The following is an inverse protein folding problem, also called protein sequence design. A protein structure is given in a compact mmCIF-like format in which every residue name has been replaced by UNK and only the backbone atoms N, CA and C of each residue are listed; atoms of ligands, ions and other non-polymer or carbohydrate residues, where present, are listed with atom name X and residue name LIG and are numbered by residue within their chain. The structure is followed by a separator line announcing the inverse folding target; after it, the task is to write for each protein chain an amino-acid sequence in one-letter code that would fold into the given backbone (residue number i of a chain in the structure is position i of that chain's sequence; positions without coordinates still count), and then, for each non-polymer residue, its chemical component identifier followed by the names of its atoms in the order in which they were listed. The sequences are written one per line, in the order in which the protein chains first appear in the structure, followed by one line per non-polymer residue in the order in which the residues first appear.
data_IF_080567880079
#
_entry.id   IF_080567880079
#
_cell.length_a   1.000
_cell.length_b   1.000
_cell.length_c   1.000
_cell.angle_alpha   90.00
_cell.angle_beta   90.00
_cell.angle_gamma   90.00
#
_symmetry.space_group_name_H-M   'P 1'
#
loop_
_entity.id
_entity.type
_entity.pdbx_description
1 polymer ?
#
# COMPACT_ATOMS: atom_id res chain seq x y z
N UNK A 1 -24.94 -4.39 -31.53
CA UNK A 1 -25.23 -3.60 -30.76
C UNK A 1 -23.37 -2.82 -30.74
N UNK A 2 -23.96 -1.79 -31.36
CA UNK A 2 -23.07 -0.66 -32.03
C UNK A 2 -21.81 -0.28 -31.43
N UNK A 3 -21.12 -0.99 -30.53
CA UNK A 3 -20.30 -0.08 -29.53
C UNK A 3 -20.07 0.84 -30.01
N UNK A 4 -20.64 2.33 -29.15
CA UNK A 4 -20.10 3.50 -29.42
C UNK A 4 -18.67 4.11 -29.15
N UNK A 5 -17.88 4.20 -30.09
CA UNK A 5 -16.31 4.73 -29.69
C UNK A 5 -16.25 5.60 -29.09
N UNK A 6 -15.54 5.57 -28.06
CA UNK A 6 -15.42 6.98 -27.01
C UNK A 6 -14.29 7.10 -27.17
N UNK A 7 -13.53 8.46 -27.45
CA UNK A 7 -12.07 9.11 -27.24
C UNK A 7 -12.08 9.45 -26.29
N UNK A 8 -10.56 9.63 -25.59
CA UNK A 8 -10.43 10.54 -24.16
C UNK A 8 -8.93 11.23 -24.60
N UNK A 9 -9.19 12.63 -23.76
CA UNK A 9 -7.67 12.91 -23.33
C UNK A 9 -7.96 13.79 -22.39
N UNK A 10 -6.87 14.05 -22.01
CA UNK A 10 -6.44 15.04 -20.71
C UNK A 10 -5.48 15.96 -21.12
N UNK A 11 -5.44 16.92 -20.12
CA UNK A 11 -4.45 18.16 -19.96
C UNK A 11 -4.33 18.42 -18.26
N UNK A 12 -3.77 19.21 -18.28
CA UNK A 12 -2.96 19.86 -16.95
C UNK A 12 -3.88 21.87 -17.17
N UNK A 13 -4.63 22.24 -16.22
CA UNK A 13 -4.94 23.01 -16.32
C UNK A 13 -4.92 24.19 -14.72
N UNK A 14 -4.28 24.44 -14.98
CA UNK A 14 -3.64 25.57 -13.54
C UNK A 14 -3.10 24.51 -12.84
N UNK A 15 -2.35 23.50 -13.24
CA UNK A 15 -2.33 22.73 -12.09
C UNK A 15 -2.91 21.18 -12.34
N UNK A 16 -3.76 21.25 -12.40
CA UNK A 16 -5.05 20.38 -11.81
C UNK A 16 -5.51 19.40 -13.51
N UNK A 17 -5.83 18.30 -13.46
CA UNK A 17 -6.45 17.69 -14.55
C UNK A 17 -7.82 18.48 -14.96
N UNK A 18 -7.56 18.53 -16.66
CA UNK A 18 -9.12 18.19 -16.96
C UNK A 18 -9.53 16.91 -17.92
N UNK A 19 -9.92 16.65 -17.78
CA UNK A 19 -10.88 15.18 -18.36
C UNK A 19 -11.91 15.31 -19.54
N UNK A 20 -11.50 15.42 -21.05
CA UNK A 20 -11.83 15.48 -22.16
C UNK A 20 -12.78 14.24 -22.75
N UNK A 21 -14.07 14.19 -23.05
CA UNK A 21 -14.39 13.12 -23.77
C UNK A 21 -15.33 13.27 -25.62
N UNK A 22 -14.79 12.67 -26.25
CA UNK A 22 -15.83 12.25 -27.27
C UNK A 22 -16.91 11.61 -27.80
N UNK A 23 -17.82 11.58 -28.12
CA UNK A 23 -19.13 10.82 -28.49
C UNK A 23 -19.49 10.33 -29.54
N UNK A 24 -18.24 10.16 -30.18
CA UNK A 24 -18.23 9.34 -31.52
C UNK A 24 -17.40 10.47 -32.33
N UNK A 25 -18.09 10.34 -34.12
CA UNK A 25 -17.23 10.92 -35.01
C UNK A 25 -18.19 11.89 -35.48
N UNK A 26 -17.00 13.24 -35.25
CA UNK A 26 -17.62 14.91 -35.65
C UNK A 26 -18.28 15.24 -34.67
N UNK A 27 -18.22 14.64 -33.15
CA UNK A 27 -18.82 15.45 -31.85
C UNK A 27 -17.50 16.04 -31.15
N UNK A 28 -18.40 17.55 -30.53
CA UNK A 28 -17.45 18.35 -29.82
C UNK A 28 -17.00 17.50 -28.32
N UNK A 29 -15.87 17.92 -27.84
CA UNK A 29 -14.74 17.42 -27.11
C UNK A 29 -15.86 17.74 -25.86
N UNK A 30 -15.99 17.33 -24.66
CA UNK A 30 -17.08 17.41 -23.79
C UNK A 30 -15.87 17.21 -22.76
N UNK A 31 -16.03 18.31 -21.47
CA UNK A 31 -15.68 18.20 -20.45
C UNK A 31 -16.33 17.50 -19.27
N UNK A 32 -15.45 16.57 -18.78
CA UNK A 32 -15.88 15.45 -17.53
C UNK A 32 -15.87 14.73 -16.48
N UNK A 33 -14.67 16.57 -15.87
CA UNK A 33 -13.75 16.49 -15.21
C UNK A 33 -14.82 15.94 -14.04
N UNK A 34 -15.87 16.78 -13.88
CA UNK A 34 -16.39 16.63 -12.86
C UNK A 34 -17.17 15.41 -12.13
N UNK A 35 -17.02 14.21 -12.74
CA UNK A 35 -17.26 12.83 -13.29
C UNK A 35 -15.91 11.79 -12.63
N UNK A 36 -15.12 12.53 -11.82
CA UNK A 36 -14.00 11.95 -11.38
C UNK A 36 -13.68 12.84 -9.92
N UNK A 37 -12.95 11.62 -9.66
CA UNK A 37 -12.28 12.36 -8.19
C UNK A 37 -11.86 13.98 -8.28
N UNK A 38 -12.03 14.43 -7.35
CA UNK A 38 -11.15 15.71 -7.59
C UNK A 38 -9.63 15.74 -6.99
N UNK A 39 -8.08 15.81 -7.19
CA UNK A 39 -7.47 15.80 -6.93
C UNK A 39 -6.89 16.70 -5.56
N UNK A 40 -7.64 17.94 -5.19
CA UNK A 40 -7.43 18.86 -4.44
C UNK A 40 -8.38 18.20 -2.86
N UNK A 41 -9.02 17.53 -2.92
CA UNK A 41 -9.72 16.56 -1.72
C UNK A 41 -8.67 16.07 -1.06
N UNK A 42 -7.93 15.60 -1.57
CA UNK A 42 -6.31 15.25 -1.40
C UNK A 42 -5.44 16.27 0.01
N UNK A 43 -5.28 15.51 0.73
CA UNK A 43 -4.32 16.14 1.83
C UNK A 43 -3.14 14.98 2.54
N UNK A 44 -2.58 15.48 3.18
CA UNK A 44 -1.06 14.32 3.53
C UNK A 44 -1.00 14.84 5.03
N UNK A 45 -0.57 13.94 5.54
CA UNK A 45 0.58 14.38 6.83
C UNK A 45 1.64 13.52 6.86
N UNK A 46 2.50 14.48 7.39
CA UNK A 46 3.84 14.14 7.44
C UNK A 46 4.15 13.44 9.15
N UNK A 47 5.52 12.77 9.41
CA UNK A 47 5.93 12.17 10.27
C UNK A 47 5.72 13.07 11.64
N UNK A 48 5.95 14.49 11.63
CA UNK A 48 5.21 15.86 12.68
C UNK A 48 3.99 16.00 12.65
N UNK A 49 2.91 15.43 11.60
CA UNK A 49 1.94 15.10 11.88
C UNK A 49 1.50 17.14 11.10
N UNK A 50 2.42 17.72 10.72
CA UNK A 50 1.77 18.96 9.19
C UNK A 50 1.10 18.27 8.19
N UNK A 51 0.18 19.04 8.16
CA UNK A 51 -0.42 19.08 6.95
C UNK A 51 -0.42 19.67 6.09
N UNK A 52 0.13 18.66 5.00
CA UNK A 52 0.36 19.40 3.60
C UNK A 52 -1.09 18.98 2.55
N UNK A 53 -0.83 20.05 1.41
CA UNK A 53 -2.08 19.95 0.57
C UNK A 53 -1.44 19.38 -1.02
N UNK A 54 -2.31 19.50 -2.25
CA UNK A 54 -1.75 19.06 -3.78
C UNK A 54 -0.72 20.57 -3.75
N UNK A 55 -1.01 21.51 -3.61
CA UNK A 55 -0.75 23.04 -3.76
C UNK A 55 1.16 22.49 -3.35
N UNK A 56 1.18 21.58 -2.90
CA UNK A 56 3.09 21.56 -2.09
C UNK A 56 3.75 20.23 -2.96
N UNK A 57 2.56 19.42 -3.49
CA UNK A 57 2.96 18.66 -4.75
C UNK A 57 3.18 18.99 -6.08
N UNK A 58 4.23 18.63 -6.68
CA UNK A 58 4.44 18.45 -8.45
C UNK A 58 3.60 17.59 -8.84
N UNK A 59 2.62 18.00 -10.16
CA UNK A 59 1.61 17.37 -10.59
C UNK A 59 1.56 17.21 -12.59
N UNK A 60 1.67 16.14 -12.42
CA UNK A 60 2.20 15.94 -14.21
C UNK A 60 1.05 15.00 -14.61
N UNK A 61 0.82 15.27 -15.81
CA UNK A 61 0.05 14.29 -16.54
C UNK A 61 0.80 13.49 -17.52
N UNK A 62 0.91 12.17 -17.61
CA UNK A 62 0.96 11.20 -19.11
C UNK A 62 -0.47 10.62 -19.54
N UNK A 63 -0.82 11.01 -20.56
CA UNK A 63 -1.77 10.34 -21.61
C UNK A 63 -3.16 10.91 -20.36
N UNK A 64 -3.87 9.46 -19.92
CA UNK A 64 -4.85 9.89 -18.59
C UNK A 64 -4.19 9.40 -17.39
N UNK A 65 -3.17 9.68 -17.41
CA UNK A 65 -2.60 9.43 -15.64
C UNK A 65 -2.06 10.62 -15.01
N UNK A 66 -2.70 10.82 -14.13
CA UNK A 66 -1.75 11.58 -13.46
C UNK A 66 -1.04 11.18 -12.39
N UNK A 67 0.53 11.84 -12.22
CA UNK A 67 1.28 11.22 -11.12
C UNK A 67 1.49 12.89 -10.27
N UNK A 68 1.32 12.39 -8.89
CA UNK A 68 1.28 13.47 -8.16
C UNK A 68 2.81 12.99 -7.19
N UNK A 69 3.96 13.39 -7.46
CA UNK A 69 4.92 13.60 -6.55
C UNK A 69 4.99 14.04 -5.04
N UNK A 70 5.25 13.06 -4.29
CA UNK A 70 5.16 13.44 -2.82
C UNK A 70 6.87 13.72 -2.40
N UNK A 71 6.85 15.13 -2.20
CA UNK A 71 8.32 15.76 -1.79
C UNK A 71 9.24 15.74 -0.58
N UNK A 72 8.12 14.81 0.78
CA UNK A 72 8.00 14.90 1.56
C UNK A 72 7.13 13.28 2.45
N UNK A 73 7.86 12.47 3.51
CA UNK A 73 7.56 11.34 3.95
C UNK A 73 5.98 11.85 4.98
N UNK A 74 5.10 10.56 3.92
CA UNK A 74 3.70 11.19 4.09
C UNK A 74 3.63 9.54 4.80
N UNK A 75 2.85 10.62 6.17
CA UNK A 75 2.60 9.37 7.76
C UNK A 75 0.86 8.93 7.29
N UNK A 76 0.42 9.89 6.74
CA UNK A 76 -1.27 9.81 6.57
C UNK A 76 -1.34 10.19 4.92
N UNK A 77 -2.58 9.72 4.56
CA UNK A 77 -2.91 9.95 3.46
C UNK A 77 -5.10 10.09 3.85
N UNK A 78 -5.42 11.58 3.56
CA UNK A 78 -6.73 11.91 3.26
C UNK A 78 -7.40 11.82 2.23
N UNK A 79 -8.72 12.38 2.14
CA UNK A 79 -9.80 12.51 1.45
C UNK A 79 -11.02 12.96 1.50
N UNK A 80 -11.11 14.33 1.27
CA UNK A 80 -12.26 14.46 1.76
C UNK A 80 -12.27 14.56 2.93
N UNK A 81 -11.06 14.58 4.07
CA UNK A 81 -10.89 14.77 5.24
C UNK A 81 -10.68 13.66 6.09
N UNK A 82 -11.42 12.13 5.25
CA UNK A 82 -10.91 11.12 5.73
C UNK A 82 -9.35 10.33 5.56
N UNK A 83 -9.17 9.99 6.49
CA UNK A 83 -7.89 8.99 6.62
C UNK A 83 -8.09 7.80 5.63
N UNK A 84 -7.40 7.53 4.60
CA UNK A 84 -7.80 6.53 3.45
C UNK A 84 -6.34 5.54 3.31
N UNK A 85 -5.38 6.28 4.00
CA UNK A 85 -4.29 5.46 4.23
C UNK A 85 -3.30 6.28 5.21
N UNK A 86 -2.85 5.10 5.76
CA UNK A 86 -1.91 5.30 6.92
C UNK A 86 -0.59 4.51 7.04
N UNK A 87 0.86 5.15 7.20
CA UNK A 87 2.11 4.48 7.05
C UNK A 87 2.02 3.23 8.04
N UNK A 88 1.34 3.05 9.22
CA UNK A 88 1.48 2.22 10.35
C UNK A 88 1.08 1.25 9.67
N UNK A 89 -0.21 0.90 8.99
CA UNK A 89 -0.42 -0.03 8.01
C UNK A 89 0.45 -1.16 7.11
N UNK A 90 1.42 -0.44 6.59
CA UNK A 90 2.21 -1.07 6.01
C UNK A 90 3.87 -0.65 5.86
N UNK A 91 4.38 -0.24 7.31
CA UNK A 91 5.20 0.62 7.42
C UNK A 91 6.28 -0.07 6.16
N UNK A 92 6.21 -1.38 6.53
CA UNK A 92 7.65 -2.38 5.58
C UNK A 92 7.87 -2.24 4.49
N UNK A 93 6.97 -1.54 4.24
CA UNK A 93 6.61 -0.83 2.29
C UNK A 93 7.27 0.28 2.68
N UNK A 94 7.76 0.89 3.35
CA UNK A 94 8.65 2.91 3.42
C UNK A 94 7.25 3.66 3.13
N UNK A 95 7.51 5.04 2.60
CA UNK A 95 7.17 5.94 2.36
C UNK A 95 6.71 5.80 0.49
N UNK A 96 5.55 6.21 0.59
CA UNK A 96 4.88 6.47 -1.12
C UNK A 96 5.52 7.64 -1.43
N UNK A 97 6.58 7.59 -2.62
CA UNK A 97 7.01 8.21 -3.66
C UNK A 97 6.01 9.07 -4.83
N UNK A 98 4.93 8.45 -5.27
CA UNK A 98 4.06 9.30 -6.31
C UNK A 98 2.29 8.33 -6.26
N UNK A 99 1.56 9.65 -6.25
CA UNK A 99 0.57 8.75 -6.43
C UNK A 99 -0.12 8.63 -7.88
N UNK A 100 -0.36 7.78 -8.49
CA UNK A 100 -1.09 8.10 -9.98
C UNK A 100 -2.41 7.62 -9.23
N UNK A 101 -2.88 8.50 -10.53
CA UNK A 101 -4.74 8.95 -10.75
C UNK A 101 -5.06 8.32 -12.07
N UNK A 102 -5.47 7.31 -12.25
CA UNK A 102 -6.19 6.76 -13.29
C UNK A 102 -7.62 7.65 -13.80
N UNK A 103 -7.12 8.59 -14.63
CA UNK A 103 -8.63 9.62 -15.15
C UNK A 103 -10.10 8.26 -15.60
N UNK A 104 -9.52 6.83 -16.41
CA UNK A 104 -10.52 6.53 -16.90
C UNK A 104 -11.01 5.34 -16.06
N UNK A 105 -10.59 5.08 -15.29
CA UNK A 105 -10.59 3.80 -13.79
C UNK A 105 -11.81 4.70 -12.53
N UNK A 106 -11.08 6.12 -12.75
CA UNK A 106 -11.38 7.09 -11.16
C UNK A 106 -10.52 6.14 -10.08
N UNK A 107 -9.41 5.49 -10.22
CA UNK A 107 -8.73 5.15 -9.14
C UNK A 107 -7.38 5.60 -8.85
N UNK A 108 -7.32 5.59 -7.72
CA UNK A 108 -5.94 6.39 -7.23
C UNK A 108 -4.96 4.87 -6.65
N UNK A 109 -3.71 4.91 -7.44
CA UNK A 109 -2.62 4.23 -7.47
C UNK A 109 -1.25 4.52 -6.35
N UNK A 110 -1.25 3.85 -4.95
CA UNK A 110 0.05 4.09 -4.24
C UNK A 110 1.12 3.56 -4.81
N UNK A 111 2.26 4.28 -5.01
CA UNK A 111 3.34 3.59 -5.35
C UNK A 111 4.89 3.97 -4.70
N UNK A 112 5.42 3.01 -4.15
CA UNK A 112 6.50 2.97 -3.69
C UNK A 112 7.91 2.65 -4.06
N UNK A 113 9.09 3.25 -3.24
CA UNK A 113 10.21 3.40 -3.79
C UNK A 113 10.98 1.94 -4.74
N UNK A 114 10.55 0.92 -4.12
CA UNK A 114 11.06 -0.44 -4.87
C UNK A 114 9.80 -0.89 -5.52
N UNK A 115 9.21 -0.28 -6.01
CA UNK A 115 7.99 -0.95 -7.25
C UNK A 115 6.83 -1.19 -6.72
N UNK A 116 6.59 -1.19 -5.53
CA UNK A 116 5.20 -1.81 -5.06
C UNK A 116 4.34 -0.79 -5.37
N UNK A 117 2.72 -1.36 -5.95
CA UNK A 117 2.01 -0.26 -6.03
C UNK A 117 0.49 -1.05 -5.03
N UNK A 118 0.28 -0.19 -4.36
CA UNK A 118 -1.31 -0.17 -3.64
C UNK A 118 -2.33 0.69 -4.55
N UNK A 119 -3.50 0.16 -3.72
CA UNK A 119 -4.43 0.65 -4.30
C UNK A 119 -5.41 1.71 -3.25
N UNK A 120 -5.29 2.82 -3.43
CA UNK A 120 -5.63 3.89 -2.46
C UNK A 120 -7.90 3.95 -2.37
N UNK A 121 -7.98 3.15 -1.54
CA UNK A 121 -9.28 3.32 -1.71
C UNK A 121 -10.25 4.05 -1.14
N UNK A 122 -10.93 5.03 -1.69
CA UNK A 122 -11.57 6.48 -1.43
C UNK A 122 -12.80 6.03 -0.87
N UNK A 123 -13.33 5.26 -0.68
CA UNK A 123 -15.00 4.71 -0.47
C UNK A 123 -14.51 4.25 0.72
N UNK A 124 -14.87 5.24 1.84
CA UNK A 124 -15.38 4.91 3.42
C UNK A 124 -16.14 5.18 3.81
N UNK A 125 -16.95 3.96 4.19
CA UNK A 125 -18.56 3.94 4.71
C UNK A 125 -18.49 4.22 6.26
N UNK A 126 -19.25 5.25 7.26
CA UNK A 126 -19.41 5.77 7.97
C UNK A 126 -18.45 5.52 9.13
N UNK A 127 -18.12 6.08 10.32
CA UNK A 127 -16.83 6.18 11.07
C UNK A 127 -17.96 6.17 12.65
N UNK A 128 -18.27 4.41 13.06
CA UNK A 128 -18.80 4.39 14.57
C UNK A 128 -17.69 3.61 15.48
N UNK A 129 -16.96 2.47 14.59
CA UNK A 129 -16.12 1.64 15.17
C UNK A 129 -15.08 1.56 14.95
N UNK A 130 -13.80 2.02 15.06
CA UNK A 130 -12.78 2.42 14.44
C UNK A 130 -11.38 1.48 15.06
N UNK A 131 -11.79 0.55 15.97
CA UNK A 131 -10.57 -0.47 16.59
C UNK A 131 -10.81 -1.99 16.13
N UNK A 132 -12.43 -1.91 16.46
CA UNK A 132 -12.16 -3.33 16.20
C UNK A 132 -12.06 -3.81 14.37
N UNK A 133 -13.21 -2.96 13.94
CA UNK A 133 -13.20 -2.82 12.14
C UNK A 133 -11.62 -3.24 11.64
N UNK A 134 -10.89 -1.88 12.29
CA UNK A 134 -9.84 -1.67 11.96
C UNK A 134 -8.95 -3.19 11.91
N UNK A 135 -8.79 -3.62 13.09
CA UNK A 135 -8.12 -5.26 13.33
C UNK A 135 -8.60 -6.11 12.49
N UNK A 136 -9.77 -6.33 12.05
CA UNK A 136 -10.47 -7.36 11.30
C UNK A 136 -9.89 -7.05 9.95
N UNK A 137 -9.93 -5.88 9.37
CA UNK A 137 -9.66 -5.50 8.35
C UNK A 137 -8.11 -5.43 8.06
N UNK A 138 -7.24 -5.50 8.82
CA UNK A 138 -5.56 -5.79 8.74
C UNK A 138 -5.52 -7.39 8.85
N UNK A 139 -6.50 -8.07 9.47
CA UNK A 139 -6.54 -9.71 9.50
C UNK A 139 -6.59 -10.33 8.20
N UNK A 140 -7.80 -8.87 7.46
CA UNK A 140 -8.49 -9.56 6.18
C UNK A 140 -7.43 -8.88 4.81
N UNK A 141 -6.68 -7.77 5.28
CA UNK A 141 -5.25 -7.57 4.31
C UNK A 141 -4.07 -8.21 4.31
N UNK A 142 -3.70 -8.97 5.88
CA UNK A 142 -2.70 -9.38 6.07
C UNK A 142 -2.81 -10.72 6.42
N UNK A 143 -1.98 -11.67 5.84
CA UNK A 143 -1.55 -13.18 7.14
C UNK A 143 -0.60 -13.36 7.77
N UNK A 144 -1.19 -13.51 8.69
CA UNK A 144 -0.41 -13.18 10.02
C UNK A 144 -0.48 -14.43 10.50
N UNK A 145 0.95 -15.18 10.61
CA UNK A 145 1.49 -16.71 10.86
C UNK A 145 3.01 -16.23 12.15
N UNK A 146 1.90 -16.93 13.61
CA UNK A 146 2.74 -16.84 14.70
C UNK A 146 3.16 -18.51 14.70
N UNK A 147 5.12 -18.66 14.60
CA UNK A 147 5.64 -20.11 14.45
C UNK A 147 5.67 -20.23 16.03
N UNK A 148 4.99 -21.82 16.18
CA UNK A 148 5.35 -22.83 17.65
C UNK A 148 6.68 -22.53 18.22
N UNK A 149 7.08 -22.80 17.17
CA UNK A 149 8.93 -22.86 17.70
C UNK A 149 10.02 -21.91 17.20
N UNK A 150 10.86 -21.64 16.98
CA UNK A 150 11.96 -20.85 16.16
C UNK A 150 12.20 -22.05 14.79
N UNK A 151 12.26 -21.58 13.62
CA UNK A 151 12.46 -22.42 12.78
C UNK A 151 13.39 -21.71 11.74
N UNK A 152 14.52 -22.88 11.01
CA UNK A 152 15.51 -22.58 10.59
C UNK A 152 15.19 -22.39 9.44
N UNK A 153 13.96 -22.77 9.13
CA UNK A 153 13.71 -22.38 7.21
C UNK A 153 12.05 -22.29 7.32
N UNK A 154 11.64 -21.42 6.29
CA UNK A 154 10.27 -21.36 6.21
C UNK A 154 10.01 -20.75 4.39
N UNK A 155 9.23 -21.95 4.51
CA UNK A 155 8.56 -21.89 3.27
C UNK A 155 7.02 -21.28 2.96
N UNK A 156 6.82 -20.62 2.04
CA UNK A 156 5.29 -20.10 1.56
C UNK A 156 4.81 -20.46 0.51
N UNK A 157 3.84 -21.65 0.76
CA UNK A 157 3.72 -22.53 -0.67
C UNK A 157 4.79 -23.66 -1.06
N UNK A 158 4.99 -23.65 -2.14
CA UNK A 158 6.30 -24.62 -2.49
C UNK A 158 7.15 -23.96 -2.82
N UNK A 159 7.73 -22.30 -2.15
CA UNK A 159 8.83 -21.47 -2.04
C UNK A 159 9.41 -21.28 -1.15
N UNK A 160 10.67 -21.50 -1.06
CA UNK A 160 11.84 -20.98 0.12
C UNK A 160 12.20 -19.59 0.24
N UNK A 161 11.24 -18.99 1.36
CA UNK A 161 11.27 -17.76 1.56
C UNK A 161 11.95 -16.83 2.29
N UNK A 162 12.63 -17.71 3.26
CA UNK A 162 13.49 -17.62 4.33
C UNK A 162 14.24 -18.66 4.39
N UNK A 163 15.95 -18.48 5.28
CA UNK A 163 16.56 -19.69 5.45
C UNK A 163 17.79 -19.13 6.60
N UNK A 164 17.76 -19.92 7.93
CA UNK A 164 18.85 -18.68 8.54
C UNK A 164 19.99 -18.67 8.16
N UNK A 165 20.72 -17.47 8.57
CA UNK A 165 22.53 -17.65 8.58
C UNK A 165 22.62 -17.58 9.72
N UNK A 166 24.03 -18.59 10.23
CA UNK A 166 24.67 -17.90 11.25
C UNK A 166 24.84 -16.55 11.35
N UNK A 167 24.34 -16.34 12.88
CA UNK A 167 24.77 -15.16 13.51
C UNK A 167 23.05 -14.15 13.28
N UNK A 168 22.01 -14.96 12.38
CA UNK A 168 21.10 -14.04 12.59
C UNK A 168 19.97 -14.31 13.66
N UNK A 169 18.92 -14.05 14.14
CA UNK A 169 17.93 -14.57 15.05
C UNK A 169 16.86 -15.38 14.57
N UNK A 170 16.44 -16.29 14.89
CA UNK A 170 15.19 -17.26 14.49
C UNK A 170 14.05 -16.32 14.56
N UNK A 171 12.91 -16.42 13.53
CA UNK A 171 11.80 -15.98 13.56
C UNK A 171 10.82 -16.53 14.27
N UNK A 172 10.00 -15.31 14.79
CA UNK A 172 9.20 -15.57 15.74
C UNK A 172 7.31 -15.48 14.96
N UNK A 173 7.56 -14.64 14.00
CA UNK A 173 6.56 -14.51 13.38
C UNK A 173 6.74 -14.30 11.87
N UNK A 174 5.87 -15.07 11.03
CA UNK A 174 5.58 -13.99 9.40
C UNK A 174 4.20 -13.15 9.36
N UNK A 175 4.48 -12.05 8.48
CA UNK A 175 3.20 -11.60 7.97
C UNK A 175 3.69 -11.50 6.56
N UNK A 176 2.47 -12.04 5.46
CA UNK A 176 2.11 -11.49 4.24
C UNK A 176 0.93 -10.60 3.91
N UNK A 177 1.22 -9.76 2.44
CA UNK A 177 0.18 -8.89 2.66
C UNK A 177 -0.10 -9.32 1.43
N UNK A 178 -0.93 -9.56 1.64
CA UNK A 178 -2.18 -10.34 0.21
C UNK A 178 -2.50 -9.22 -0.55
N UNK A 179 -2.32 -8.03 -0.69
CA UNK A 179 -2.51 -7.06 -1.70
C UNK A 179 -1.09 -7.03 -2.40
N UNK A 180 -0.03 -7.10 -1.48
CA UNK A 180 1.14 -6.87 -2.70
C UNK A 180 2.35 -7.83 -2.52
N UNK A 181 1.94 -8.86 -2.06
CA UNK A 181 2.75 -10.12 -1.84
C UNK A 181 3.60 -10.09 -1.03
N UNK A 182 4.39 -9.29 -0.63
CA UNK A 182 5.41 -8.79 0.62
C UNK A 182 5.19 -9.51 1.92
N UNK A 183 6.35 -10.01 1.91
CA UNK A 183 6.48 -11.17 3.10
C UNK A 183 7.55 -10.29 4.16
N UNK A 184 6.63 -10.22 5.14
CA UNK A 184 7.69 -9.72 6.36
C UNK A 184 7.94 -10.78 7.33
N UNK A 185 9.23 -10.98 7.52
CA UNK A 185 9.69 -12.43 9.05
C UNK A 185 9.80 -11.08 10.32
N UNK A 186 9.06 -11.09 11.03
CA UNK A 186 10.11 -10.67 12.47
C UNK A 186 10.64 -12.15 13.19
N UNK A 187 11.67 -11.33 13.52
CA UNK A 187 12.38 -11.69 14.94
C UNK A 187 12.37 -11.06 15.55
N UNK A 188 13.33 -11.13 16.89
CA UNK A 188 13.47 -10.95 18.29
C UNK A 188 13.70 -9.34 18.00
N UNK A 189 14.72 -9.01 17.98
CA UNK A 189 15.20 -7.54 17.90
C UNK A 189 15.39 -6.76 15.91
N UNK A 190 14.61 -7.50 15.15
CA UNK A 190 15.05 -6.89 14.11
C UNK A 190 13.46 -7.69 13.10
N UNK A 191 13.67 -7.38 11.59
CA UNK A 191 12.52 -8.05 10.69
C UNK A 191 13.49 -7.58 9.60
N UNK A 192 12.51 -8.45 8.58
CA UNK A 192 13.58 -8.73 7.25
C UNK A 192 12.41 -8.70 6.27
N UNK A 193 12.33 -8.00 5.27
CA UNK A 193 11.17 -7.40 4.41
C UNK A 193 12.06 -8.57 3.24
N UNK A 194 10.79 -9.72 2.52
CA UNK A 194 11.25 -10.26 1.58
C UNK A 194 10.21 -10.37 0.90
N UNK A 195 11.25 -9.51 -0.49
CA UNK A 195 10.85 -9.51 -1.90
C UNK A 195 10.72 -10.04 -3.10
N UNK A 196 10.18 -10.52 -3.99
CA UNK A 196 10.38 -11.26 -5.22
C UNK A 196 10.50 -10.01 -5.85
N UNK A 197 11.39 -10.40 -6.93
CA UNK A 197 12.47 -9.41 -7.94
C UNK A 197 12.31 -9.65 -9.49
N UNK A 198 11.60 -10.69 -10.09
CA UNK A 198 12.67 -11.12 -11.72
C UNK A 198 12.94 -12.29 -11.60
N UNK A 199 12.07 -13.32 -9.86
CA UNK A 199 12.36 -14.53 -10.12
C UNK A 199 13.21 -14.44 -8.78
N UNK A 200 14.17 -13.71 -8.59
CA UNK A 200 14.56 -13.73 -7.44
C UNK A 200 14.56 -13.74 -6.12
N UNK A 201 14.58 -14.17 -4.67
CA UNK A 201 14.00 -13.23 -3.31
C UNK A 201 15.47 -12.51 -2.94
N UNK A 202 15.06 -11.28 -2.89
CA UNK A 202 16.10 -10.52 -2.05
C UNK A 202 15.24 -10.72 -0.50
N UNK A 203 15.90 -10.10 0.51
CA UNK A 203 16.15 -9.96 1.61
C UNK A 203 16.71 -8.66 2.28
N UNK A 204 15.35 -7.51 2.45
CA UNK A 204 16.36 -6.55 3.41
C UNK A 204 16.09 -6.72 4.87
N UNK A 205 17.13 -6.14 5.78
CA UNK A 205 17.17 -6.21 7.19
C UNK A 205 16.49 -4.82 7.34
N UNK A 206 16.01 -5.03 8.76
CA UNK A 206 15.71 -3.81 9.43
C UNK A 206 15.24 -3.86 10.99
N UNK A 207 15.68 -2.78 11.59
CA UNK A 207 16.22 -2.68 12.70
C UNK A 207 14.37 -2.10 13.13
N UNK A 208 14.06 -2.60 14.63
CA UNK A 208 12.81 -2.30 15.21
C UNK A 208 12.78 -0.42 15.90
N UNK A 209 12.13 0.38 15.01
CA UNK A 209 11.69 1.57 16.12
C UNK A 209 10.54 1.21 16.86
N UNK A 210 11.18 2.50 17.94
CA UNK A 210 9.89 2.32 19.43
C UNK A 210 8.43 2.15 18.44
N UNK A 211 8.25 2.51 17.51
CA UNK A 211 7.10 2.55 17.29
C UNK A 211 6.65 1.43 16.79
N UNK A 212 7.81 0.73 15.73
CA UNK A 212 7.32 -0.78 15.38
C UNK A 212 7.24 -1.34 16.47
N UNK A 213 7.65 -1.30 17.49
CA UNK A 213 7.77 -2.46 18.91
C UNK A 213 6.44 -1.96 19.09
N UNK A 214 5.96 -1.03 19.60
CA UNK A 214 4.68 -0.64 20.02
C UNK A 214 3.27 -1.13 18.83
N UNK A 215 3.56 -1.32 17.72
CA UNK A 215 2.35 -1.80 16.84
C UNK A 215 2.61 -3.18 16.84
N UNK A 216 3.68 -3.75 16.96
CA UNK A 216 3.79 -5.50 16.85
C UNK A 216 2.96 -5.59 18.42
N UNK A 217 3.42 -4.77 19.44
CA UNK A 217 2.67 -5.24 20.80
C UNK A 217 0.99 -5.25 20.72
N UNK A 218 0.60 -4.97 19.93
CA UNK A 218 -1.09 -4.41 19.21
C UNK A 218 -1.47 -5.80 18.89
N UNK A 219 -0.75 -6.55 18.06
CA UNK A 219 -0.66 -7.84 16.88
C UNK A 219 -0.78 -9.11 17.75
N UNK A 220 0.19 -8.70 18.94
CA UNK A 220 0.30 -9.96 20.21
C UNK A 220 -0.68 -10.00 21.15
N UNK A 221 -1.64 -9.16 21.06
CA UNK A 221 -2.52 -9.01 22.26
C UNK A 221 -3.72 -9.72 22.13
N UNK A 222 -3.90 -9.81 20.55
CA UNK A 222 -5.31 -9.88 20.36
C UNK A 222 -5.54 -11.28 18.98
N UNK A 223 -4.77 -11.78 18.38
CA UNK A 223 -4.73 -12.57 17.63
C UNK A 223 -4.93 -13.91 18.56
N UNK A 224 -5.59 -15.22 18.13
CA UNK A 224 -6.32 -16.25 18.76
C UNK A 224 -4.57 -17.03 18.02
N UNK A 225 -3.82 -17.95 18.85
CA UNK A 225 -2.82 -18.58 18.59
C UNK A 225 -3.11 -20.01 17.04
N UNK A 226 -3.42 -19.44 15.91
CA UNK A 226 -3.58 -20.69 15.32
C UNK A 226 -3.11 -20.24 14.07
N UNK A 227 -1.90 -21.14 12.99
CA UNK A 227 -1.96 -21.70 11.69
C UNK A 227 -0.65 -22.46 12.00
N UNK A 228 -0.78 -23.54 11.64
CA UNK A 228 0.01 -24.70 10.67
C UNK A 228 1.32 -24.14 9.91
N UNK A 229 1.96 -23.69 9.73
CA UNK A 229 3.14 -24.22 8.54
C UNK A 229 4.11 -25.59 8.79
N UNK A 230 3.56 -26.37 7.51
CA UNK A 230 4.38 -27.76 7.96
C UNK A 230 5.47 -27.61 7.75
N UNK A 231 6.48 -27.85 9.16
CA UNK A 231 7.80 -28.01 9.02
C UNK A 231 8.13 -29.44 8.30
N UNK A 232 9.08 -29.36 6.93
CA UNK A 232 10.00 -30.27 6.67
C UNK A 232 11.07 -29.77 7.48
N UNK A 233 11.49 -30.72 8.69
CA UNK A 233 12.66 -30.98 9.20
C UNK A 233 12.95 -31.98 8.30
N UNK A 234 14.15 -31.93 6.62
CA UNK A 234 14.47 -33.43 6.27
C UNK A 234 16.17 -32.89 7.17
N UNK A 235 16.41 -33.74 7.98
CA UNK A 235 17.98 -34.06 8.59
C UNK A 235 18.89 -33.67 7.61
#
# INVERSE_FOLDING_TARGET
MVRKEYEHKATLVDGLPVLYCKFGKNKPWVNITSTRFNITDLSFKDKDNVTHSISECEVTINELVVKILLNFDVSQILFKNEVVWSFYRGFWSGYPKYILFDLLCNLFLLVFDHGIVRKLDTKFTDRKHLEEKELKRLEEEFGLFVFKGKPEVVNYGDELIWKHLPGEPLPDMMLVDQETGEIVIFCEDRYFVVRREHGTISRDQHEFTQFHKKLLSIFNRKTPKTCFCIYSNKS
#
